data_IF_277734311372
#
_entry.id   IF_277734311372
#
_cell.length_a   1.000
_cell.length_b   1.000
_cell.length_c   1.000
_cell.angle_alpha   90.00
_cell.angle_beta   90.00
_cell.angle_gamma   90.00
#
_symmetry.space_group_name_H-M   'P 1'
#
loop_
_entity.id
_entity.type
_entity.pdbx_description
1 polymer ?
#
# COMPACT_ATOMS: atom_id res chain seq x y z
N UNK A 1 -20.52 -0.31 -14.57
CA UNK A 1 -20.37 -0.67 -13.23
C UNK A 1 -19.94 -1.70 -12.78
N UNK A 2 -20.09 -2.92 -13.26
CA UNK A 2 -19.51 -4.04 -13.37
C UNK A 2 -17.89 -4.31 -13.69
N UNK A 3 -17.78 -3.51 -14.65
CA UNK A 3 -15.96 -3.78 -14.85
C UNK A 3 -15.08 -3.19 -14.11
N UNK A 4 -15.58 -1.59 -13.67
CA UNK A 4 -14.70 -0.91 -12.90
C UNK A 4 -14.48 -1.60 -11.18
N UNK A 5 -15.38 -2.76 -10.55
CA UNK A 5 -15.30 -3.78 -9.96
C UNK A 5 -14.23 -4.84 -9.97
N UNK A 6 -14.58 -5.09 -11.60
CA UNK A 6 -13.90 -6.78 -11.91
C UNK A 6 -12.15 -6.00 -12.34
N UNK A 7 -11.93 -4.60 -13.04
CA UNK A 7 -10.53 -4.19 -12.90
C UNK A 7 -9.91 -4.12 -11.37
N UNK A 8 -10.79 -3.46 -10.47
CA UNK A 8 -10.02 -3.41 -9.39
C UNK A 8 -9.74 -4.76 -8.21
N UNK A 9 -10.71 -5.60 -8.78
CA UNK A 9 -10.62 -7.29 -8.31
C UNK A 9 -9.01 -7.46 -8.86
N UNK A 10 -8.92 -7.07 -10.26
CA UNK A 10 -7.79 -7.97 -10.72
C UNK A 10 -6.06 -7.24 -10.37
N UNK A 11 -6.92 -5.99 -10.10
CA UNK A 11 -5.53 -5.16 -9.64
C UNK A 11 -4.91 -5.70 -8.19
N UNK A 12 -6.19 -6.14 -7.01
CA UNK A 12 -5.62 -6.45 -6.15
C UNK A 12 -4.99 -7.56 -6.09
N UNK A 13 -5.46 -8.57 -7.18
CA UNK A 13 -4.82 -10.10 -7.10
C UNK A 13 -3.28 -9.95 -7.70
N UNK A 14 -3.19 -8.73 -8.64
CA UNK A 14 -1.48 -8.68 -9.05
C UNK A 14 -1.02 -8.02 -8.08
N UNK A 15 -1.47 -7.05 -7.11
CA UNK A 15 -0.80 -6.39 -6.05
C UNK A 15 -0.43 -7.70 -5.02
N UNK A 16 -1.30 -8.43 -4.77
CA UNK A 16 -0.86 -9.79 -3.89
C UNK A 16 0.12 -10.92 -4.59
N UNK A 17 -0.09 -11.40 -5.96
CA UNK A 17 0.67 -11.65 -6.49
C UNK A 17 2.11 -11.44 -6.68
N UNK A 18 2.54 -9.73 -6.63
CA UNK A 18 3.88 -9.30 -6.45
C UNK A 18 4.42 -9.25 -5.45
N UNK A 19 3.58 -8.64 -3.90
CA UNK A 19 3.56 -8.87 -2.57
C UNK A 19 4.68 -10.18 -2.24
N UNK A 20 3.98 -11.53 -3.06
CA UNK A 20 4.52 -12.84 -2.67
C UNK A 20 5.90 -13.05 -2.80
N UNK A 21 5.94 -12.53 -4.65
CA UNK A 21 7.50 -12.37 -4.94
C UNK A 21 8.32 -11.68 -4.32
N UNK A 22 8.31 -10.52 -3.65
CA UNK A 22 8.47 -9.87 -2.80
C UNK A 22 9.19 -10.10 -1.55
N UNK A 23 7.98 -11.39 -0.64
CA UNK A 23 8.22 -12.08 0.25
C UNK A 23 8.76 -13.02 0.24
N UNK A 24 9.24 -13.71 -1.04
CA UNK A 24 10.30 -14.57 -1.32
C UNK A 24 11.43 -14.04 -1.52
N UNK A 25 11.45 -12.35 -2.14
CA UNK A 25 13.08 -12.32 -2.26
C UNK A 25 13.53 -11.56 -1.28
N UNK A 26 12.77 -12.10 0.02
CA UNK A 26 13.48 -11.80 1.76
C UNK A 26 12.76 -10.12 2.46
N UNK A 27 11.65 -10.04 1.68
CA UNK A 27 10.97 -8.81 1.88
C UNK A 27 10.22 -9.37 3.10
N UNK A 28 9.70 -8.42 3.77
CA UNK A 28 8.43 -8.63 4.84
C UNK A 28 7.39 -8.74 4.48
N UNK A 29 6.41 -9.58 4.95
CA UNK A 29 5.27 -9.96 4.21
C UNK A 29 4.13 -8.71 4.30
N UNK A 30 4.08 -8.20 5.39
CA UNK A 30 3.10 -7.25 5.49
C UNK A 30 3.97 -5.59 4.41
N UNK A 31 5.37 -5.18 4.67
CA UNK A 31 5.84 -4.37 3.83
C UNK A 31 5.92 -4.49 2.72
N UNK A 32 5.69 -5.41 1.70
CA UNK A 32 5.38 -6.02 0.76
C UNK A 32 4.04 -6.20 0.05
N UNK A 33 3.14 -6.03 1.20
CA UNK A 33 1.93 -5.44 0.71
C UNK A 33 1.71 -4.33 0.80
N UNK A 34 2.14 -3.95 1.81
CA UNK A 34 1.78 -2.29 2.10
C UNK A 34 2.46 -1.23 0.58
N UNK A 35 3.81 -1.69 -0.05
CA UNK A 35 4.14 -0.93 -0.90
C UNK A 35 3.34 -1.55 -2.33
N UNK A 36 2.82 -2.75 -2.85
CA UNK A 36 2.13 -3.31 -3.43
C UNK A 36 0.69 -2.95 -3.56
N UNK A 37 0.54 -2.36 -2.35
CA UNK A 37 -0.48 -1.91 -2.47
C UNK A 37 -0.79 -0.08 -2.82
N UNK A 38 0.09 0.74 -2.51
CA UNK A 38 0.61 2.04 -3.21
C UNK A 38 1.00 1.95 -4.38
N UNK A 39 1.42 0.75 -4.85
CA UNK A 39 2.17 1.07 -6.23
C UNK A 39 0.96 0.58 -7.25
N UNK A 40 -0.03 -0.07 -6.86
CA UNK A 40 -1.35 -0.44 -7.61
C UNK A 40 -2.27 0.33 -6.91
N UNK A 41 -2.51 1.49 -6.33
CA UNK A 41 -3.55 2.10 -5.84
C UNK A 41 -3.93 3.26 -7.22
N UNK A 42 -5.50 3.51 -7.74
CA UNK A 42 -5.47 3.96 -8.21
C UNK A 42 -5.67 5.80 -7.81
N UNK A 43 -5.19 5.96 -6.76
CA UNK A 43 -5.08 7.35 -5.68
C UNK A 43 -3.41 7.44 -6.07
N UNK A 44 -3.16 8.95 -5.79
CA UNK A 44 -1.41 9.30 -6.04
C UNK A 44 -0.77 8.86 -4.64
N UNK A 45 -1.86 9.45 -3.34
CA UNK A 45 -1.41 9.02 -2.41
C UNK A 45 -2.56 8.22 -1.17
N UNK A 46 -2.42 7.57 -0.43
CA UNK A 46 -2.76 7.00 0.28
C UNK A 46 -2.77 7.28 1.79
N UNK A 47 -3.66 7.43 2.87
CA UNK A 47 -3.62 7.38 4.42
C UNK A 47 -3.24 6.05 5.35
N UNK A 48 -2.86 6.43 5.92
CA UNK A 48 -2.48 4.96 6.61
C UNK A 48 -3.88 4.36 7.25
N UNK A 49 -5.00 5.33 7.26
CA UNK A 49 -6.19 4.66 7.44
C UNK A 49 -6.88 3.51 6.45
N UNK A 50 -6.84 4.35 4.98
CA UNK A 50 -7.07 3.72 3.76
C UNK A 50 -6.43 2.62 3.39
N UNK A 51 -4.77 2.47 4.11
CA UNK A 51 -3.99 1.38 4.16
C UNK A 51 -4.43 0.28 4.77
N UNK A 52 -5.00 0.71 5.97
CA UNK A 52 -5.67 -0.23 7.10
C UNK A 52 -6.74 -1.01 6.98
N UNK A 53 -7.44 -0.23 6.22
CA UNK A 53 -8.97 -0.90 5.52
C UNK A 53 -8.98 -1.62 4.31
N UNK A 54 -8.00 -1.42 2.91
CA UNK A 54 -7.55 -2.31 2.44
C UNK A 54 -7.19 -3.23 2.50
N UNK A 55 -6.32 -3.40 3.24
CA UNK A 55 -4.98 -4.22 3.43
C UNK A 55 -5.95 -5.41 4.76
N UNK A 56 -6.74 -4.79 5.66
CA UNK A 56 -6.91 -5.41 6.78
C UNK A 56 -6.36 -5.68 6.93
N UNK A 57 -5.23 -4.78 7.98
CA UNK A 57 -3.95 -4.69 9.27
C UNK A 57 -4.46 -3.90 10.10
N UNK A 58 -3.50 -3.83 11.06
CA UNK A 58 -3.55 -2.67 12.13
C UNK A 58 -2.94 -1.26 11.79
N UNK A 59 -2.97 -0.62 12.59
CA UNK A 59 -2.11 0.81 12.13
C UNK A 59 -0.72 0.57 12.57
N UNK A 60 -0.68 -0.64 13.75
CA UNK A 60 1.01 -0.92 14.21
C UNK A 60 1.57 -1.27 13.08
N UNK A 61 0.76 -2.30 12.47
CA UNK A 61 1.36 -2.74 11.48
C UNK A 61 1.67 -2.40 9.97
N UNK A 62 1.15 -1.56 9.56
CA UNK A 62 1.15 0.01 8.67
C UNK A 62 2.52 0.50 9.10
N UNK A 63 2.43 1.01 10.23
CA UNK A 63 3.22 2.06 10.79
C UNK A 63 4.52 0.91 10.50
N UNK A 64 4.85 -0.07 10.89
CA UNK A 64 5.87 -0.66 10.53
C UNK A 64 6.54 -1.00 9.54
N UNK A 65 5.65 -1.16 8.65
CA UNK A 65 5.96 -1.37 7.00
C UNK A 65 6.58 -0.04 6.55
N UNK A 66 5.76 1.04 6.80
CA UNK A 66 6.06 2.53 6.21
C UNK A 66 7.28 3.01 6.72
N UNK A 67 7.71 2.66 8.09
CA UNK A 67 9.52 2.83 8.63
C UNK A 67 10.32 1.86 7.84
N UNK A 68 10.29 1.29 7.46
CA UNK A 68 10.90 -0.04 6.34
C UNK A 68 11.27 0.19 4.79
N UNK A 69 10.14 1.22 4.56
CA UNK A 69 9.61 1.97 2.93
C UNK A 69 10.39 2.50 3.03
N UNK A 70 10.09 3.66 3.78
CA UNK A 70 11.06 5.24 3.95
C UNK A 70 12.71 5.12 3.80
N UNK A 71 13.36 4.70 4.51
CA UNK A 71 14.59 5.15 4.64
C UNK A 71 15.50 4.34 2.81
N UNK A 72 14.54 4.11 2.30
CA UNK A 72 15.18 2.82 1.42
C UNK A 72 14.41 3.59 0.37
N UNK A 73 13.98 4.54 0.20
CA UNK A 73 13.66 5.63 -0.91
C UNK A 73 12.32 4.84 -1.46
N UNK A 74 11.78 4.16 -1.12
CA UNK A 74 10.56 3.19 -1.66
C UNK A 74 9.23 4.07 -1.22
N UNK A 75 9.10 4.58 -0.86
CA UNK A 75 7.97 5.47 -0.70
C UNK A 75 7.90 6.69 0.46
N UNK A 76 7.41 8.01 0.39
CA UNK A 76 7.61 9.22 0.68
C UNK A 76 6.43 9.64 1.88
N UNK A 77 6.59 10.13 2.75
CA UNK A 77 5.53 10.61 3.46
C UNK A 77 4.87 12.05 2.52
N UNK A 78 3.83 12.79 1.82
CA UNK A 78 3.40 13.87 1.59
C UNK A 78 2.16 14.01 2.48
N UNK A 79 1.85 15.91 2.95
CA UNK A 79 0.32 16.15 3.09
C UNK A 79 -0.81 15.15 2.69
N UNK A 80 -1.56 14.95 3.75
CA UNK A 80 -2.65 14.59 3.00
C UNK A 80 -3.71 15.13 2.11
N UNK A 81 -4.58 14.93 1.20
CA UNK A 81 -5.35 15.87 0.06
C UNK A 81 -6.54 16.62 1.58
N UNK A 82 -6.33 17.94 1.15
CA UNK A 82 -6.68 18.62 1.19
C UNK A 82 -6.31 19.33 3.06
N UNK A 83 -4.98 19.00 3.77
CA UNK A 83 -4.28 19.57 4.63
C UNK A 83 -3.81 21.13 4.32
N UNK A 84 -4.53 21.43 5.68
CA UNK A 84 -3.77 23.34 5.33
C UNK A 84 -2.33 23.49 5.90
N UNK A 85 -1.46 22.45 5.98
CA UNK A 85 -0.45 22.42 6.13
C UNK A 85 0.56 22.23 4.90
N UNK A 86 1.07 23.32 4.22
CA UNK A 86 2.69 23.19 3.62
C UNK A 86 3.75 22.66 4.06
#
# INVERSE_FOLDING_TARGET
MHDAEDVDQELREHAEKLALTLSQGGMQKTTARVMTALLFSQHETMTAGELCASLRISSGAVSGAVNQLIPTGMIERVPAPGSRRD
#
